data_IF_616272407605
#
_entry.id   IF_616272407605
#
_cell.length_a   1.000
_cell.length_b   1.000
_cell.length_c   1.000
_cell.angle_alpha   90.00
_cell.angle_beta   90.00
_cell.angle_gamma   90.00
#
_symmetry.space_group_name_H-M   'P 1'
#
loop_
_entity.id
_entity.type
_entity.pdbx_description
1 polymer ?
#
# COMPACT_ATOMS: atom_id res chain seq x y z
N UNK A 1 19.70 13.00 -6.59
CA UNK A 1 19.62 13.89 -5.71
C UNK A 1 17.77 13.45 -5.71
N UNK A 2 16.96 13.41 -4.53
CA UNK A 2 15.74 13.27 -4.30
C UNK A 2 15.40 15.01 -4.24
N UNK A 3 14.35 15.68 -4.85
CA UNK A 3 13.96 17.02 -5.09
C UNK A 3 12.84 17.00 -4.31
N UNK A 4 12.46 17.99 -3.42
CA UNK A 4 11.04 18.07 -2.49
C UNK A 4 10.02 18.61 -3.71
N UNK A 5 9.09 18.21 -3.65
CA UNK A 5 7.48 18.05 -4.39
C UNK A 5 7.18 19.78 -4.43
N UNK A 6 6.44 20.67 -5.17
CA UNK A 6 5.82 21.68 -5.28
C UNK A 6 4.29 21.50 -4.04
N UNK A 7 3.58 20.38 -4.30
CA UNK A 7 2.47 20.30 -3.54
C UNK A 7 2.96 19.07 -2.71
N UNK A 8 2.94 18.92 -1.46
CA UNK A 8 3.04 17.58 -0.47
C UNK A 8 1.41 17.42 0.33
N UNK A 9 1.70 16.55 0.85
CA UNK A 9 0.87 15.80 1.48
C UNK A 9 0.64 16.76 3.05
N UNK A 10 -0.19 17.18 3.59
CA UNK A 10 -0.12 17.77 4.77
C UNK A 10 0.66 17.19 5.93
N UNK A 11 1.44 18.21 6.25
CA UNK A 11 2.46 17.75 7.21
C UNK A 11 3.90 17.16 6.53
N UNK A 12 3.96 16.95 5.50
CA UNK A 12 4.91 16.18 4.80
C UNK A 12 6.02 17.20 4.33
N UNK A 13 6.59 18.13 4.80
CA UNK A 13 7.23 18.93 4.17
C UNK A 13 9.03 19.50 4.97
N UNK A 14 8.89 18.07 5.85
CA UNK A 14 10.33 17.96 5.86
C UNK A 14 11.67 17.56 4.85
N UNK A 15 12.84 18.42 5.69
CA UNK A 15 13.72 18.15 4.11
C UNK A 15 13.98 16.23 4.38
N UNK A 16 14.56 15.99 3.08
CA UNK A 16 15.02 15.07 3.02
C UNK A 16 16.41 14.04 4.03
N UNK A 17 16.96 15.07 4.66
CA UNK A 17 18.17 14.92 5.42
C UNK A 17 17.16 14.17 6.75
N UNK A 18 16.48 15.20 7.08
CA UNK A 18 15.74 15.26 8.57
C UNK A 18 15.07 13.95 8.23
N UNK A 19 14.43 13.62 7.30
CA UNK A 19 12.90 12.63 7.27
C UNK A 19 13.50 11.33 7.71
N UNK A 20 12.53 10.64 7.97
CA UNK A 20 12.75 9.11 8.96
C UNK A 20 12.12 8.58 7.83
N UNK A 21 11.10 9.47 7.18
CA UNK A 21 9.85 8.34 6.43
C UNK A 21 9.90 9.33 5.26
N UNK A 22 10.00 9.02 3.94
CA UNK A 22 10.17 9.19 2.37
C UNK A 22 8.60 8.44 1.71
N UNK A 23 7.93 9.63 1.41
CA UNK A 23 6.92 9.42 0.69
C UNK A 23 6.76 9.92 -0.98
N UNK A 24 6.46 8.73 -1.25
CA UNK A 24 6.37 9.06 -2.77
C UNK A 24 5.30 8.10 -3.62
N UNK A 25 4.97 8.97 -5.07
CA UNK A 25 3.73 8.62 -6.10
C UNK A 25 4.36 7.43 -7.06
N UNK A 26 3.60 6.83 -7.00
CA UNK A 26 3.54 5.77 -8.43
C UNK A 26 2.30 5.82 -8.99
N UNK A 27 1.66 6.55 -9.99
CA UNK A 27 0.55 7.36 -10.83
C UNK A 27 0.77 6.26 -11.88
N UNK A 28 0.57 4.97 -11.81
CA UNK A 28 0.48 3.98 -13.08
C UNK A 28 -0.85 2.93 -12.81
N UNK A 29 -1.38 2.64 -13.41
CA UNK A 29 -3.10 1.94 -14.05
C UNK A 29 -3.32 1.32 -15.21
N UNK A 30 -1.81 1.17 -15.87
CA UNK A 30 -2.00 0.44 -17.27
C UNK A 30 -2.53 -0.80 -17.35
N UNK A 31 -2.84 -1.37 -16.17
CA UNK A 31 -2.87 -2.85 -16.26
C UNK A 31 -5.03 -2.98 -15.85
N UNK A 32 -5.20 -2.01 -15.37
CA UNK A 32 -6.76 -2.08 -14.58
C UNK A 32 -7.48 -2.45 -15.78
N UNK A 33 -7.93 -3.85 -15.32
CA UNK A 33 -8.95 -4.61 -15.96
C UNK A 33 -10.93 -3.76 -16.11
N UNK A 34 -11.45 -3.31 -15.32
CA UNK A 34 -12.05 -2.61 -15.43
C UNK A 34 -12.65 -0.73 -15.29
N UNK A 35 -11.82 -0.22 -14.40
CA UNK A 35 -12.18 0.95 -14.10
C UNK A 35 -11.08 1.81 -13.89
N UNK A 36 -10.05 2.73 -14.70
CA UNK A 36 -9.03 2.94 -14.80
C UNK A 36 -9.55 4.26 -14.04
N UNK A 37 -8.26 4.47 -12.99
CA UNK A 37 -8.24 5.91 -12.48
C UNK A 37 -7.66 6.01 -11.38
N UNK A 38 -6.72 5.01 -11.07
CA UNK A 38 -6.06 5.17 -9.48
C UNK A 38 -4.49 5.57 -9.88
N UNK A 39 -4.34 6.23 -11.18
CA UNK A 39 -2.82 6.64 -11.20
C UNK A 39 -3.42 8.44 -11.13
N UNK A 40 -4.35 8.43 -10.43
CA UNK A 40 -4.85 10.27 -9.88
C UNK A 40 -4.80 9.98 -8.48
N UNK A 41 -4.77 8.95 -7.90
CA UNK A 41 -4.77 8.71 -6.27
C UNK A 41 -3.59 9.85 -5.69
N UNK A 42 -2.69 9.34 -6.01
CA UNK A 42 -1.42 10.15 -5.57
C UNK A 42 -1.55 11.39 -5.07
N UNK A 43 -1.96 11.96 -6.23
CA UNK A 43 -2.15 13.47 -6.88
C UNK A 43 -3.25 14.34 -5.91
N UNK A 44 -4.73 13.66 -5.69
CA UNK A 44 -5.74 13.90 -5.70
C UNK A 44 -5.24 13.60 -4.32
N UNK A 45 -4.91 12.40 -3.52
CA UNK A 45 -4.28 12.88 -2.01
C UNK A 45 -3.80 13.91 -1.29
N UNK A 46 -2.66 13.92 -1.79
CA UNK A 46 -1.86 15.75 -1.51
C UNK A 46 -2.58 16.73 -1.95
N UNK A 47 -3.76 17.00 -2.79
CA UNK A 47 -4.29 18.12 -3.00
C UNK A 47 -5.56 17.89 -1.69
N UNK A 48 -6.26 17.23 -1.65
CA UNK A 48 -7.20 16.95 -0.60
C UNK A 48 -6.79 17.27 0.93
N UNK A 49 -5.48 16.54 1.06
CA UNK A 49 -5.26 16.59 2.30
C UNK A 49 -5.11 17.87 3.43
N UNK A 50 -5.10 18.57 2.78
CA UNK A 50 -5.31 20.30 3.04
C UNK A 50 -6.59 20.46 3.87
N UNK A 51 -7.59 19.84 3.32
CA UNK A 51 -9.08 19.55 3.96
C UNK A 51 -8.86 18.30 5.51
N UNK A 52 -7.91 17.97 5.96
CA UNK A 52 -7.58 17.49 7.34
C UNK A 52 -7.11 18.11 7.87
N UNK A 53 -7.08 17.78 9.19
CA UNK A 53 -6.39 18.24 11.02
C UNK A 53 -5.39 17.34 10.51
N UNK A 54 -4.48 17.94 11.14
CA UNK A 54 -2.85 17.21 11.29
C UNK A 54 -2.75 15.68 12.20
N UNK A 55 -3.57 16.40 13.52
CA UNK A 55 -3.66 15.77 15.17
C UNK A 55 -4.55 14.52 14.96
N UNK A 56 -4.21 13.43 15.04
CA UNK A 56 -5.07 12.41 14.97
C UNK A 56 -5.56 11.61 17.00
N UNK A 57 -6.73 11.82 17.15
CA UNK A 57 -7.45 11.54 18.34
C UNK A 57 -7.43 10.18 18.56
N UNK A 58 -7.42 9.32 17.52
CA UNK A 58 -7.10 7.86 17.68
C UNK A 58 -6.00 7.33 18.36
N UNK A 59 -4.67 7.98 17.92
CA UNK A 59 -3.35 8.06 18.30
C UNK A 59 -2.95 9.13 19.37
N UNK A 60 -3.62 10.24 19.36
CA UNK A 60 -3.25 11.48 20.37
C UNK A 60 -1.67 11.57 19.97
N UNK A 61 -1.74 12.02 18.48
CA UNK A 61 -0.31 12.18 17.87
C UNK A 61 -0.65 13.03 16.62
N UNK A 62 0.11 14.23 16.33
CA UNK A 62 0.19 14.88 15.06
C UNK A 62 1.53 14.55 14.70
N UNK A 63 0.70 15.34 12.98
CA UNK A 63 1.70 14.97 11.99
C UNK A 63 3.09 15.51 11.62
N UNK A 64 2.94 17.30 12.38
CA UNK A 64 3.89 18.15 12.71
C UNK A 64 4.54 17.59 13.83
N UNK A 65 5.01 16.83 14.19
CA UNK A 65 5.41 15.83 15.32
C UNK A 65 6.51 15.05 14.71
N UNK A 66 6.27 14.51 13.38
CA UNK A 66 7.13 13.88 13.09
C UNK A 66 7.67 14.12 11.68
N UNK A 67 8.63 13.69 11.06
CA UNK A 67 9.54 14.16 10.06
C UNK A 67 9.76 13.24 9.14
N UNK A 68 8.49 13.75 8.05
CA UNK A 68 8.47 13.49 6.66
C UNK A 68 8.83 14.12 5.56
N UNK A 69 9.66 13.13 4.76
CA UNK A 69 9.56 13.92 3.10
C UNK A 69 8.91 13.44 2.10
N UNK A 70 8.24 14.32 2.00
CA UNK A 70 7.40 14.21 0.59
C UNK A 70 8.06 14.87 -1.38
N UNK A 71 8.71 13.24 -1.72
CA UNK A 71 9.05 13.76 -3.07
C UNK A 71 8.35 13.78 -4.38
N UNK A 72 6.92 14.04 -4.15
CA UNK A 72 5.78 13.96 -5.29
C UNK A 72 5.94 12.36 -5.95
N UNK A 73 5.15 12.61 -7.59
CA UNK A 73 4.89 11.41 -8.26
C UNK A 73 5.95 11.10 -9.02
N UNK A 74 6.58 10.03 -9.40
CA UNK A 74 7.47 9.39 -10.22
C UNK A 74 7.03 9.75 -11.72
N UNK A 75 7.63 10.22 -12.80
CA UNK A 75 8.11 9.80 -14.16
C UNK A 75 7.27 8.59 -14.42
N UNK A 76 6.87 7.77 -14.90
CA UNK A 76 6.34 6.73 -15.09
C UNK A 76 6.12 6.40 -16.56
N UNK A 77 6.70 5.30 -17.35
CA UNK A 77 6.60 4.62 -18.68
C UNK A 77 5.01 4.03 -18.96
N UNK A 78 4.43 4.81 -19.36
CA UNK A 78 2.88 4.07 -19.32
C UNK A 78 2.55 2.83 -20.48
N UNK A 79 3.37 2.87 -21.27
CA UNK A 79 3.76 1.63 -22.28
C UNK A 79 3.69 0.27 -22.40
N UNK A 80 4.80 0.36 -20.38
CA UNK A 80 5.68 -0.97 -20.19
C UNK A 80 5.56 -1.09 -18.60
N UNK A 81 4.88 -1.46 -17.85
CA UNK A 81 4.69 -2.05 -16.48
C UNK A 81 6.25 -2.32 -16.40
N UNK A 82 7.28 -3.30 -16.98
CA UNK A 82 8.34 -3.90 -16.46
C UNK A 82 9.07 -2.25 -15.88
N UNK A 83 9.26 -1.55 -17.22
CA UNK A 83 9.94 -0.23 -17.21
C UNK A 83 9.39 0.40 -15.56
N UNK A 84 8.18 1.09 -15.99
CA UNK A 84 7.23 1.34 -14.67
C UNK A 84 7.77 0.97 -12.93
N UNK A 85 7.90 -0.24 -13.70
CA UNK A 85 7.95 -1.39 -12.06
C UNK A 85 9.68 -1.13 -11.68
N UNK A 86 10.47 -1.32 -12.93
CA UNK A 86 11.93 -0.76 -12.41
C UNK A 86 12.07 0.15 -12.01
N UNK A 87 11.48 1.57 -12.40
CA UNK A 87 11.95 2.76 -11.87
C UNK A 87 10.88 3.27 -10.37
N UNK A 88 9.98 2.67 -10.24
CA UNK A 88 9.81 2.50 -8.82
C UNK A 88 10.37 1.57 -7.73
N UNK A 89 11.13 0.67 -8.33
CA UNK A 89 12.06 -0.07 -7.63
C UNK A 89 13.34 1.06 -7.34
N UNK A 90 13.94 1.62 -7.97
CA UNK A 90 14.86 1.95 -8.31
C UNK A 90 14.71 3.23 -7.20
N UNK A 91 13.63 3.77 -6.96
CA UNK A 91 13.53 4.50 -6.06
C UNK A 91 13.27 4.33 -4.70
N UNK A 92 12.40 3.31 -4.40
CA UNK A 92 12.34 2.90 -3.08
C UNK A 92 13.97 2.13 -2.72
N UNK A 93 15.11 1.34 -3.71
CA UNK A 93 16.55 1.34 -3.17
C UNK A 93 16.99 2.60 -2.56
N UNK A 94 16.94 3.94 -3.34
CA UNK A 94 17.29 4.93 -2.69
C UNK A 94 16.60 5.33 -1.16
N UNK A 95 15.62 5.24 -0.97
CA UNK A 95 15.07 5.16 -0.23
C UNK A 95 15.63 4.53 1.13
N UNK A 96 16.18 3.26 0.92
CA UNK A 96 16.14 2.42 1.63
C UNK A 96 17.55 2.57 2.03
N UNK A 97 18.30 2.59 1.38
CA UNK A 97 19.79 3.01 0.95
C UNK A 97 20.20 4.42 1.91
N UNK A 98 19.47 5.25 1.55
CA UNK A 98 19.58 6.10 2.55
C UNK A 98 18.87 5.70 4.13
N UNK A 99 18.43 4.51 4.26
CA UNK A 99 18.35 4.25 5.45
C UNK A 99 16.72 5.03 6.11
N UNK A 100 15.95 5.66 5.50
CA UNK A 100 14.92 5.66 5.39
C UNK A 100 13.72 4.45 5.25
N UNK A 101 12.61 4.99 5.41
CA UNK A 101 10.95 4.06 5.05
C UNK A 101 10.44 4.81 3.90
N UNK A 102 10.27 3.70 3.05
CA UNK A 102 9.61 4.06 1.82
C UNK A 102 8.39 3.92 1.92
N UNK A 103 7.11 4.97 2.50
CA UNK A 103 5.84 4.65 1.61
C UNK A 103 5.60 5.08 0.44
N UNK A 104 4.84 3.97 -0.26
CA UNK A 104 4.59 4.67 -1.90
C UNK A 104 2.89 4.75 -1.68
N UNK A 105 2.77 5.66 -2.38
CA UNK A 105 1.41 6.48 -3.14
C UNK A 105 1.10 5.37 -4.06
N UNK A 106 0.23 4.29 -4.38
CA UNK A 106 -0.29 3.73 -5.67
C UNK A 106 -1.17 3.82 -6.20
N UNK A 107 -0.71 3.70 -7.62
CA UNK A 107 -1.73 3.34 -8.54
C UNK A 107 -2.56 2.55 -8.56
N UNK A 108 -3.03 1.52 -9.57
CA UNK A 108 -3.21 0.10 -9.11
C UNK A 108 -2.03 -0.53 -8.59
N UNK A 109 -2.70 -1.60 -8.39
CA UNK A 109 -1.93 -2.79 -6.77
C UNK A 109 -0.42 -3.12 -7.69
N UNK A 110 -0.27 -3.39 -8.97
CA UNK A 110 0.95 -3.84 -9.73
C UNK A 110 2.16 -3.38 -9.26
N UNK A 111 1.72 -1.90 -8.80
CA UNK A 111 3.77 -0.57 -8.11
C UNK A 111 3.77 -1.26 -6.95
N UNK A 112 2.82 -2.12 -5.93
CA UNK A 112 3.56 -2.71 -5.10
C UNK A 112 4.56 -3.72 -5.46
N UNK A 113 4.62 -4.29 -6.59
CA UNK A 113 5.94 -4.98 -6.85
C UNK A 113 7.30 -4.52 -7.37
N UNK A 114 6.95 -3.37 -7.81
CA UNK A 114 8.58 -2.97 -7.80
C UNK A 114 8.99 -2.39 -6.43
N UNK A 115 8.28 -1.77 -5.46
CA UNK A 115 8.54 -1.53 -4.15
C UNK A 115 9.31 -3.19 -3.53
N UNK A 116 8.53 -3.85 -3.10
CA UNK A 116 8.79 -5.27 -2.69
C UNK A 116 10.18 -5.61 -3.53
N UNK A 117 10.05 -5.75 -4.27
CA UNK A 117 11.69 -6.02 -5.35
C UNK A 117 12.42 -5.26 -4.49
N UNK A 118 12.27 -3.84 -4.26
CA UNK A 118 13.36 -3.42 -3.87
C UNK A 118 14.15 -3.54 -2.26
N UNK A 119 12.44 -4.04 -1.23
CA UNK A 119 12.74 -4.16 0.14
C UNK A 119 13.30 -5.64 -0.01
N UNK A 120 13.02 -6.87 -0.80
CA UNK A 120 13.29 -8.37 -1.18
C UNK A 120 14.93 -8.08 -1.14
N UNK A 121 15.51 -7.59 -1.97
CA UNK A 121 16.80 -7.13 -2.20
C UNK A 121 17.88 -6.77 -0.86
N UNK A 122 17.22 -6.14 -0.25
CA UNK A 122 18.01 -5.55 1.37
C UNK A 122 17.34 -6.66 2.20
N UNK A 123 16.56 -7.37 2.51
CA UNK A 123 15.98 -7.94 3.26
C UNK A 123 15.38 -9.73 3.09
N UNK A 124 16.25 -10.56 3.06
CA UNK A 124 16.43 -11.90 1.80
C UNK A 124 15.26 -12.74 2.95
N UNK A 125 14.81 -12.20 4.10
CA UNK A 125 13.76 -13.04 4.71
C UNK A 125 12.26 -12.03 5.24
N UNK A 126 12.16 -11.40 4.05
CA UNK A 126 10.96 -10.21 4.08
C UNK A 126 9.72 -10.85 3.95
N UNK A 127 8.90 -10.37 4.64
CA UNK A 127 7.56 -11.30 5.07
C UNK A 127 6.56 -9.79 4.57
N UNK A 128 5.38 -10.23 3.86
CA UNK A 128 4.41 -9.32 3.44
C UNK A 128 3.47 -9.23 4.27
N UNK A 129 2.67 -8.42 4.36
CA UNK A 129 0.99 -8.14 4.95
C UNK A 129 0.23 -7.32 4.37
N UNK A 130 -0.73 -8.12 3.59
CA UNK A 130 -1.69 -7.64 2.57
C UNK A 130 -2.89 -7.03 2.87
N UNK A 131 -3.56 -6.39 2.85
CA UNK A 131 -4.77 -5.67 2.93
C UNK A 131 -5.72 -5.47 1.87
N UNK A 132 -6.62 -6.27 1.37
CA UNK A 132 -7.60 -6.04 -0.01
C UNK A 132 -8.91 -7.20 0.06
N UNK A 133 -9.19 -6.70 -0.83
CA UNK A 133 -10.53 -6.96 -1.15
C UNK A 133 -10.54 -8.52 -2.39
N UNK A 134 -8.97 -8.63 -2.88
CA UNK A 134 -8.97 -9.46 -4.00
C UNK A 134 -7.45 -10.41 -3.33
N UNK A 135 -7.73 -11.40 -4.06
CA UNK A 135 -6.39 -12.11 -3.78
C UNK A 135 -5.19 -12.23 -4.78
N UNK A 136 -5.09 -11.49 -5.64
CA UNK A 136 -4.14 -10.97 -6.63
C UNK A 136 -2.64 -12.47 -6.39
N UNK A 137 -3.21 -13.15 -7.00
CA UNK A 137 -2.51 -14.31 -7.31
C UNK A 137 -2.41 -15.02 -8.29
N UNK A 138 -3.38 -14.38 -9.45
CA UNK A 138 -3.81 -14.99 -10.61
C UNK A 138 -2.18 -15.57 -11.09
N UNK A 139 -2.10 -16.62 -12.17
CA UNK A 139 -0.60 -16.83 -12.65
C UNK A 139 -0.55 -15.79 -13.90
N UNK A 140 -1.62 -15.26 -14.53
CA UNK A 140 -1.29 -14.55 -15.76
C UNK A 140 -3.01 -13.95 -15.70
N UNK A 141 -3.54 -12.57 -16.10
CA UNK A 141 -4.30 -12.37 -16.51
C UNK A 141 -4.29 -11.68 -18.15
N UNK A 142 -5.40 -11.84 -18.76
CA UNK A 142 -5.81 -11.84 -20.14
C UNK A 142 -4.35 -12.24 -21.14
N UNK A 143 -3.31 -12.57 -20.56
CA UNK A 143 -2.04 -12.59 -21.09
C UNK A 143 -0.52 -11.99 -20.91
N UNK A 144 -0.96 -10.84 -19.64
CA UNK A 144 0.06 -10.60 -19.07
C UNK A 144 0.22 -10.91 -17.70
N UNK A 145 1.28 -11.64 -17.63
CA UNK A 145 1.64 -11.59 -16.13
C UNK A 145 1.58 -10.12 -15.15
N UNK A 146 2.56 -9.32 -15.86
CA UNK A 146 2.20 -7.97 -15.38
C UNK A 146 0.79 -7.52 -14.68
N UNK A 147 0.21 -7.72 -14.13
CA UNK A 147 -0.91 -7.30 -13.75
C UNK A 147 -1.35 -7.27 -12.45
N UNK A 148 -2.32 -5.97 -11.71
CA UNK A 148 -2.49 -5.99 -10.99
C UNK A 148 -3.31 -7.07 -10.37
N UNK A 149 -3.65 -8.15 -10.95
CA UNK A 149 -4.13 -9.27 -10.19
C UNK A 149 -3.58 -10.16 -10.46
N UNK A 150 -2.15 -9.93 -10.54
CA UNK A 150 -1.31 -10.94 -10.38
C UNK A 150 0.30 -10.47 -9.68
N UNK A 151 -0.29 -8.96 -9.19
CA UNK A 151 0.88 -8.49 -7.84
C UNK A 151 1.48 -9.31 -6.88
N UNK A 152 0.51 -9.91 -6.14
CA UNK A 152 0.58 -11.17 -4.79
C UNK A 152 1.05 -12.55 -5.91
N UNK A 153 1.21 -12.96 -6.99
CA UNK A 153 1.53 -13.96 -7.24
C UNK A 153 2.99 -13.92 -7.19
N UNK A 154 3.45 -12.59 -8.19
CA UNK A 154 4.94 -12.50 -8.77
C UNK A 154 5.80 -11.98 -6.96
N UNK A 155 4.89 -11.20 -6.24
CA UNK A 155 5.82 -11.11 -5.35
C UNK A 155 6.28 -12.23 -3.82
N UNK A 156 5.38 -13.27 -4.23
CA UNK A 156 5.78 -15.04 -3.70
C UNK A 156 6.52 -15.24 -4.58
N UNK A 157 6.94 -15.44 -5.75
CA UNK A 157 7.83 -15.61 -6.26
C UNK A 157 9.05 -15.35 -6.06
N UNK A 158 9.62 -13.98 -5.39
CA UNK A 158 10.86 -13.41 -4.81
C UNK A 158 10.69 -13.84 -2.99
N UNK A 159 9.39 -13.92 -1.94
CA UNK A 159 9.16 -14.06 -0.72
C UNK A 159 9.16 -15.39 -0.70
N UNK A 160 8.83 -16.58 -1.40
CA UNK A 160 8.27 -17.82 -1.09
C UNK A 160 7.41 -18.15 -0.52
N UNK A 161 6.71 -19.39 -0.07
CA UNK A 161 6.03 -20.08 0.63
C UNK A 161 5.67 -19.49 2.36
N UNK A 162 4.52 -19.35 2.53
CA UNK A 162 4.44 -18.55 4.20
C UNK A 162 4.78 -17.37 4.43
N UNK A 163 5.44 -16.46 3.44
CA UNK A 163 5.69 -15.12 3.35
C UNK A 163 4.65 -13.85 3.35
N UNK A 164 3.80 -14.25 2.74
CA UNK A 164 2.36 -13.90 2.73
C UNK A 164 1.23 -13.65 3.26
N UNK A 165 1.22 -12.87 4.27
CA UNK A 165 -0.15 -12.59 5.15
C UNK A 165 -1.80 -12.17 4.43
N UNK A 166 -1.73 -12.36 4.08
CA UNK A 166 -3.02 -12.42 3.82
C UNK A 166 -4.61 -11.96 4.30
N UNK A 167 -5.19 -11.03 4.43
CA UNK A 167 -6.53 -10.59 5.46
C UNK A 167 -7.71 -9.71 4.15
N UNK A 168 -8.42 -9.92 4.55
CA UNK A 168 -9.74 -9.43 4.42
C UNK A 168 -10.38 -9.90 2.80
N UNK A 169 -9.67 -10.61 2.09
CA UNK A 169 -9.84 -11.24 0.70
C UNK A 169 -11.33 -12.21 1.01
N UNK A 170 -11.89 -11.71 -0.46
CA UNK A 170 -13.22 -12.58 -0.79
C UNK A 170 -14.23 -12.16 -2.13
N UNK A 171 -12.30 -11.57 -2.61
CA UNK A 171 -12.86 -11.55 -4.34
C UNK A 171 -12.14 -12.28 -4.91
N UNK A 172 -12.01 -13.31 -5.84
CA UNK A 172 -10.62 -13.80 -7.03
C UNK A 172 -10.94 -14.99 -7.52
N UNK A 173 -10.24 -15.83 -8.38
CA UNK A 173 -10.91 -17.14 -9.02
C UNK A 173 -11.02 -18.18 -8.08
N UNK A 174 -11.05 -19.20 -8.12
CA UNK A 174 -10.82 -20.48 -7.38
C UNK A 174 -9.73 -21.29 -6.82
N UNK A 175 -8.97 -20.81 -8.28
CA UNK A 175 -7.56 -21.68 -8.66
C UNK A 175 -6.30 -20.47 -7.13
N UNK A 176 -6.57 -18.57 -7.38
CA UNK A 176 -6.09 -18.09 -6.85
C UNK A 176 -6.36 -18.35 -4.75
N UNK A 177 -7.80 -19.04 -4.83
CA UNK A 177 -8.24 -19.30 -3.25
C UNK A 177 -7.39 -20.45 -2.58
N UNK A 178 -7.00 -21.66 -3.53
CA UNK A 178 -6.66 -22.70 -3.68
C UNK A 178 -4.89 -22.54 -3.63
N UNK A 179 -4.41 -21.60 -4.17
CA UNK A 179 -3.15 -21.20 -3.95
C UNK A 179 -3.00 -20.31 -2.67
N UNK A 180 -3.96 -19.71 -2.60
CA UNK A 180 -3.45 -18.72 -1.36
C UNK A 180 -3.30 -19.26 0.13
N UNK A 181 -4.35 -20.85 0.30
CA UNK A 181 -4.70 -21.81 1.34
C UNK A 181 -3.67 -22.41 1.62
N UNK A 182 -2.79 -22.90 0.49
CA UNK A 182 -1.13 -24.09 0.29
C UNK A 182 0.14 -23.11 0.61
N UNK A 183 -0.23 -22.06 0.15
CA UNK A 183 1.18 -21.14 0.15
C UNK A 183 1.17 -19.59 0.85
N UNK A 184 0.61 -19.27 1.26
CA UNK A 184 0.03 -18.08 2.16
C UNK A 184 -0.68 -18.51 3.73
N UNK A 185 -0.27 -17.78 4.33
CA UNK A 185 -1.21 -17.71 5.78
C UNK A 185 -2.31 -16.60 5.33
N UNK A 186 -3.56 -17.23 5.11
CA UNK A 186 -4.99 -16.98 4.36
C UNK A 186 -5.70 -16.60 5.32
N UNK A 187 -6.26 -15.30 5.41
CA UNK A 187 -7.29 -15.01 6.72
C UNK A 187 -8.68 -14.73 5.93
N UNK A 188 -9.39 -15.05 4.80
CA UNK A 188 -10.39 -14.31 4.13
C UNK A 188 -11.34 -14.01 5.11
N UNK A 189 -11.91 -12.60 4.41
CA UNK A 189 -13.26 -11.74 4.43
C UNK A 189 -13.24 -10.98 6.16
N UNK A 190 -12.16 -11.31 6.70
CA UNK A 190 -11.86 -10.58 7.82
C UNK A 190 -10.47 -10.14 8.10
N UNK A 191 -9.98 -9.36 9.61
CA UNK A 191 -8.73 -9.11 10.32
C UNK A 191 -8.53 -10.02 11.35
N UNK A 192 -9.55 -11.24 11.25
CA UNK A 192 -9.39 -12.03 12.44
C UNK A 192 -7.81 -13.49 12.15
N UNK A 193 -7.10 -13.27 12.97
CA UNK A 193 -5.74 -13.87 13.05
C UNK A 193 -4.94 -12.64 13.42
N UNK A 194 -5.37 -11.54 12.80
CA UNK A 194 -3.87 -10.66 12.25
C UNK A 194 -3.32 -10.33 13.81
N UNK A 195 -3.86 -9.98 14.95
CA UNK A 195 -3.18 -9.98 16.26
C UNK A 195 -1.82 -10.95 16.86
N UNK A 196 -1.85 -11.86 16.31
CA UNK A 196 -1.53 -13.76 16.82
C UNK A 196 -0.15 -13.64 15.43
N UNK A 197 -0.60 -13.45 14.14
CA UNK A 197 0.53 -13.07 12.57
C UNK A 197 1.82 -11.54 13.40
N UNK A 198 0.69 -10.97 13.96
CA UNK A 198 2.06 -9.47 13.94
C UNK A 198 2.48 -10.09 15.08
N UNK A 199 1.73 -10.22 16.54
CA UNK A 199 3.10 -10.94 17.15
C UNK A 199 3.86 -12.38 16.87
N UNK A 200 3.82 -12.99 16.35
CA UNK A 200 4.72 -13.89 15.55
C UNK A 200 5.94 -13.59 14.72
N UNK A 201 5.02 -12.42 14.29
CA UNK A 201 6.31 -11.51 12.89
C UNK A 201 7.52 -10.54 13.87
N UNK A 202 6.93 -9.84 14.85
CA UNK A 202 7.79 -9.31 15.76
C UNK A 202 8.81 -10.19 16.80
N UNK A 203 8.34 -11.60 17.43
CA UNK A 203 8.71 -12.44 17.97
C UNK A 203 10.31 -12.98 17.58
N UNK A 204 9.55 -12.86 15.92
CA UNK A 204 10.89 -13.73 15.47
C UNK A 204 11.56 -12.40 14.49
N UNK A 205 11.03 -11.39 14.84
CA UNK A 205 12.03 -10.19 14.23
C UNK A 205 12.57 -10.02 12.60
N UNK A 206 11.00 -10.97 12.01
CA UNK A 206 11.19 -10.50 10.35
C UNK A 206 10.97 -9.34 9.98
N UNK A 207 11.74 -8.81 9.26
CA UNK A 207 11.47 -7.59 7.89
C UNK A 207 9.73 -7.85 7.44
N UNK A 208 9.24 -7.03 7.38
CA UNK A 208 7.77 -6.77 7.28
C UNK A 208 7.54 -5.61 6.28
N UNK A 209 7.18 -5.75 4.92
CA UNK A 209 6.40 -5.13 3.51
C UNK A 209 5.00 -5.00 4.30
N UNK A 210 4.11 -3.82 4.32
CA UNK A 210 2.95 -3.46 4.41
C UNK A 210 2.11 -2.74 3.16
N UNK A 211 1.39 -4.03 3.14
CA UNK A 211 0.68 -3.20 1.31
C UNK A 211 -0.63 -3.42 1.55
N UNK A 212 -1.20 -1.90 1.18
CA UNK A 212 -2.92 -1.99 1.35
C UNK A 212 -3.68 -1.23 0.66
N UNK A 213 -4.51 -2.49 -0.32
CA UNK A 213 -5.37 -1.56 -1.11
C UNK A 213 -6.29 -1.34 -0.40
N UNK A 214 -7.03 -0.24 -1.06
CA UNK A 214 -8.09 0.32 -0.14
C UNK A 214 -9.61 -0.01 -0.71
N UNK A 215 -9.36 -0.79 -1.49
CA UNK A 215 -10.69 -1.55 -1.70
C UNK A 215 -10.96 -2.99 -0.45
N UNK A 216 -9.99 -2.89 0.19
CA UNK A 216 -10.32 -3.81 1.20
C UNK A 216 -11.48 -3.39 2.31
N UNK A 217 -11.84 -2.10 2.38
CA UNK A 217 -13.18 -1.73 2.68
C UNK A 217 -14.32 -1.62 1.45
N UNK A 218 -15.15 -1.97 2.53
CA UNK A 218 -16.59 -1.82 1.65
C UNK A 218 -17.11 -0.96 0.86
N UNK A 219 -17.91 -1.20 -0.17
CA UNK A 219 -17.67 0.14 -1.04
C UNK A 219 -19.00 1.28 -0.63
N UNK A 220 -19.82 0.88 0.29
CA UNK A 220 -20.83 1.75 1.52
C UNK A 220 -19.38 3.25 1.95
N UNK A 221 -18.40 2.58 2.24
CA UNK A 221 -17.26 3.38 2.91
C UNK A 221 -16.22 4.19 1.79
N UNK A 222 -15.86 3.17 0.49
CA UNK A 222 -14.83 3.70 -0.69
C UNK A 222 -15.27 3.32 -1.69
N UNK A 223 -16.64 4.13 -2.49
CA UNK A 223 -16.51 3.76 -3.88
C UNK A 223 -15.96 4.26 -4.72
N UNK A 224 -14.75 4.78 -4.43
CA UNK A 224 -13.52 5.26 -5.16
C UNK A 224 -12.77 4.68 -5.73
N UNK A 225 -12.75 3.14 -6.09
CA UNK A 225 -11.58 2.13 -6.26
C UNK A 225 -12.14 1.78 -7.79
N UNK A 226 -11.36 1.28 -8.57
CA UNK A 226 -11.51 0.69 -9.92
C UNK A 226 -12.41 -1.01 -9.75
N UNK A 227 -12.21 -1.55 -8.94
CA UNK A 227 -12.74 -3.19 -8.77
C UNK A 227 -13.58 -3.14 -7.48
N UNK A 228 -15.14 -2.16 -6.72
CA UNK A 228 -15.13 -2.78 -5.93
C UNK A 228 -15.76 -3.74 -5.41
N UNK A 229 -15.77 -4.28 -4.29
CA UNK A 229 -16.36 -5.34 -3.88
C UNK A 229 -17.16 -5.31 -2.75
N UNK A 230 -18.30 -5.75 -2.21
CA UNK A 230 -19.17 -5.74 -1.06
C UNK A 230 -18.21 -6.70 -0.41
N UNK A 231 -19.23 -6.25 1.09
CA UNK A 231 -18.86 -6.84 2.57
C UNK A 231 -17.42 -6.90 2.61
N UNK A 232 -16.65 -5.69 2.34
CA UNK A 232 -15.22 -5.41 2.70
C UNK A 232 -15.72 -4.56 4.22
N UNK A 233 -14.35 -4.31 5.23
CA UNK A 233 -14.33 -3.49 6.02
C UNK A 233 -14.92 -1.99 6.46
N UNK A 234 -15.20 -1.68 7.58
CA UNK A 234 -15.30 -0.26 8.11
C UNK A 234 -14.05 0.72 8.41
N UNK A 235 -13.96 1.77 8.38
CA UNK A 235 -12.93 2.65 8.37
C UNK A 235 -12.31 2.07 9.59
N UNK A 236 -12.97 2.24 10.59
CA UNK A 236 -12.61 1.85 12.13
C UNK A 236 -11.77 0.70 12.08
N UNK A 237 -12.02 -0.45 11.26
CA UNK A 237 -11.63 -1.91 12.03
C UNK A 237 -10.74 -1.70 11.03
N UNK A 238 -9.85 -1.14 9.38
CA UNK A 238 -8.64 -0.96 9.15
C UNK A 238 -8.14 -0.18 9.75
N UNK A 239 -8.59 0.89 10.47
CA UNK A 239 -7.72 1.98 11.34
C UNK A 239 -6.94 1.17 12.59
N UNK A 240 -7.45 0.00 12.90
CA UNK A 240 -7.38 -0.87 13.81
C UNK A 240 -6.33 -1.64 13.57
N UNK A 241 -6.46 -2.62 12.57
CA UNK A 241 -5.69 -3.17 12.01
C UNK A 241 -4.44 -2.77 11.28
N UNK A 242 -4.27 -1.23 10.65
CA UNK A 242 -3.16 -0.58 10.82
C UNK A 242 -2.31 -0.68 11.81
N UNK A 243 -2.82 0.06 12.98
CA UNK A 243 -2.55 0.04 14.34
C UNK A 243 -1.93 -1.26 14.71
N UNK A 244 -2.47 -2.30 14.72
CA UNK A 244 -1.87 -3.74 15.03
C UNK A 244 -0.60 -4.05 14.33
N UNK A 245 -0.32 -3.53 12.62
CA UNK A 245 1.09 -4.19 12.06
C UNK A 245 1.80 -3.40 12.34
N UNK A 246 1.38 -1.97 12.58
CA UNK A 246 2.74 -1.13 13.12
C UNK A 246 3.09 -1.44 14.11
N UNK A 247 3.24 -2.58 14.75
CA UNK A 247 3.94 -3.12 16.48
C UNK A 247 4.80 -3.96 15.56
N UNK A 248 4.76 -4.67 14.09
CA UNK A 248 5.48 -5.45 13.30
C UNK A 248 6.69 -4.34 12.90
N UNK A 249 7.63 -5.53 12.68
CA UNK A 249 8.96 -4.64 12.01
C UNK A 249 8.95 -4.40 10.65
N UNK A 250 8.26 -2.96 10.67
CA UNK A 250 8.27 -2.62 9.01
C UNK A 250 9.27 -1.77 8.46
N UNK A 251 9.21 -2.20 7.23
CA UNK A 251 10.67 -1.63 5.97
C UNK A 251 10.09 -1.31 4.92
N UNK A 252 8.78 -1.20 5.01
CA UNK A 252 8.10 -0.53 3.70
C UNK A 252 6.75 -0.39 3.66
N UNK A 253 6.10 0.30 3.28
CA UNK A 253 4.55 0.24 3.28
C UNK A 253 3.97 0.95 1.75
N UNK A 254 2.91 0.40 1.29
CA UNK A 254 2.15 1.31 0.74
C UNK A 254 0.55 1.22 0.43
N UNK A 255 -0.15 2.55 -0.36
CA UNK A 255 -1.51 2.40 -0.26
C UNK A 255 -1.83 3.03 -1.81
N UNK A 256 -3.13 1.90 -2.26
CA UNK A 256 -3.33 1.90 -3.29
C UNK A 256 -4.54 1.82 -4.10
N UNK A 257 -5.10 2.30 -5.11
CA UNK A 257 -6.17 1.75 -6.09
C UNK A 257 -7.42 2.97 -5.21
N UNK A 258 -6.86 4.02 -5.06
CA UNK A 258 -7.44 5.27 -4.92
C UNK A 258 -7.99 5.89 -6.34
N UNK A 259 -9.31 5.61 -6.53
CA UNK A 259 -9.73 6.22 -8.05
C UNK A 259 -10.68 7.32 -8.02
N UNK A 260 -9.94 8.43 -7.33
CA UNK A 260 -10.98 9.63 -7.19
C UNK A 260 -12.08 10.12 -8.41
N UNK A 261 -11.59 9.83 -9.20
CA UNK A 261 -12.74 9.98 -10.52
C UNK A 261 -13.70 9.58 -10.40
N UNK A 262 -13.82 8.14 -9.97
CA UNK A 262 -15.06 7.26 -9.82
C UNK A 262 -15.90 7.42 -8.32
N UNK A 263 -15.55 8.69 -7.43
CA UNK A 263 -16.62 8.84 -6.73
C UNK A 263 -16.38 10.53 -6.35
N UNK A 264 -17.60 10.42 -6.93
CA UNK A 264 -18.29 12.24 -7.46
C UNK A 264 -18.24 12.55 -5.54
N UNK A 265 -18.39 12.36 -4.83
CA UNK A 265 -18.60 12.32 -3.12
C UNK A 265 -17.84 13.40 -2.75
N UNK A 266 -15.97 12.72 -3.40
CA UNK A 266 -14.90 13.06 -2.71
C UNK A 266 -14.64 12.53 -1.25
N UNK A 267 -15.48 11.48 -0.86
CA UNK A 267 -15.62 10.72 0.49
C UNK A 267 -14.58 9.92 0.22
N UNK A 268 -14.12 8.93 -0.78
CA UNK A 268 -12.72 7.94 -0.63
C UNK A 268 -11.76 8.64 -1.08
N UNK A 269 -11.50 9.62 -1.58
CA UNK A 269 -10.11 10.59 -1.00
C UNK A 269 -10.19 11.23 0.09
N UNK A 270 -10.90 11.84 0.50
CA UNK A 270 -10.86 12.25 2.03
C UNK A 270 -10.77 11.09 3.18
N UNK A 271 -10.99 9.55 2.94
CA UNK A 271 -11.07 8.50 3.51
C UNK A 271 -9.28 8.03 3.26
N UNK A 272 -9.41 8.43 2.37
CA UNK A 272 -8.11 7.67 1.83
C UNK A 272 -7.02 8.67 2.59
N UNK A 273 -6.93 9.71 2.44
CA UNK A 273 -5.82 10.75 3.41
C UNK A 273 -6.25 10.59 4.81
N UNK A 274 -7.50 10.48 5.32
CA UNK A 274 -7.12 10.01 6.58
C UNK A 274 -6.54 8.40 7.27
N UNK A 275 -6.48 7.50 6.22
CA UNK A 275 -5.97 6.34 6.20
C UNK A 275 -4.63 6.55 6.20
N UNK A 276 -3.92 7.10 4.87
CA UNK A 276 -2.53 7.66 5.25
C UNK A 276 -2.06 8.49 6.43
N UNK A 277 -2.54 9.85 6.43
CA UNK A 277 -2.24 10.25 7.95
C UNK A 277 -2.03 9.19 9.07
N UNK A 278 -3.14 8.43 9.01
CA UNK A 278 -3.17 7.35 10.47
C UNK A 278 -2.22 6.52 10.03
N UNK A 279 -1.68 5.99 8.67
CA UNK A 279 -0.48 5.00 8.73
C UNK A 279 0.92 5.92 9.38
N UNK A 280 1.04 7.31 8.50
CA UNK A 280 2.54 7.68 9.26
C UNK A 280 2.36 7.95 10.42
N UNK A 281 1.35 8.06 11.25
CA UNK A 281 1.21 8.30 12.64
C UNK A 281 1.78 7.03 13.45
N UNK A 282 1.09 6.18 12.67
CA UNK A 282 1.39 4.56 13.42
C UNK A 282 2.97 4.28 13.18
N UNK A 283 3.34 4.48 11.99
CA UNK A 283 4.85 3.47 11.79
C UNK A 283 5.53 4.91 12.35
N UNK A 284 5.63 5.81 12.71
CA UNK A 284 7.13 7.07 12.66
C UNK A 284 6.96 6.62 14.30
N UNK A 285 8.17 6.34 14.73
CA UNK A 285 8.80 5.85 16.19
C UNK A 285 9.46 7.40 16.62
#
# INVERSE_FOLDING_TARGET
MILPNIETFIGCESNFEEASIVLYGAPFDSTTSFRPGARFGPSAMRHESFGLETYSPYQDKDLIDISVFDSGDLELCFGSSEMALSDIQKRAEEILKAGKFPLLLGGEHLVTLGAVRAAAAKYPDLHIIHFDAHADLRDDYLGAKLSHACVLRRCHEIVGDGHIHQFCIRSGEREEFQFARKHTDFHPFTFEGLKETVRELKEKQVPVYFTIDLDCMDPSVFPGTGTPEAGGVSFLELLKAIRTVSQANLVGADVNELAPMLDASGVSTATACKVLRELLLAIAK
#
